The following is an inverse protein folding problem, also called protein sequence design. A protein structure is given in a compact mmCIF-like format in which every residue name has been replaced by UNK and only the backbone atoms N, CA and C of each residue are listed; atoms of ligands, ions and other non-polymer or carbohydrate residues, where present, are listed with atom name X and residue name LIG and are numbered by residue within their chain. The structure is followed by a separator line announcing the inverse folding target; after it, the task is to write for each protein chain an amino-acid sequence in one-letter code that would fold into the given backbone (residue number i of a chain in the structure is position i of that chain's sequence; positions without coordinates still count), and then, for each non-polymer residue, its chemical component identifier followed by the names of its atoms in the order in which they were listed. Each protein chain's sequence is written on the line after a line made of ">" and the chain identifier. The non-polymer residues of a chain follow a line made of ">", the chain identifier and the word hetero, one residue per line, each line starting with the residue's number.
data_IF_885167872370
#
_entry.id   IF_885167872370
#
_cell.length_a   1.000
_cell.length_b   1.000
_cell.length_c   1.000
_cell.angle_alpha   90.00
_cell.angle_beta   90.00
_cell.angle_gamma   90.00
#
_symmetry.space_group_name_H-M   'P 1'
#
loop_
_entity.id
_entity.type
_entity.pdbx_description
1 polymer ?
#
# COMPACT_ATOMS: atom_id res chain seq x y z
N UNK A 1 -5.20 21.95 -12.85
CA UNK A 1 -6.16 20.88 -11.83
C UNK A 1 -7.36 21.71 -11.21
N UNK A 2 -6.91 23.09 -10.93
CA UNK A 2 -7.81 23.89 -10.60
C UNK A 2 -8.96 24.31 -11.33
N UNK A 3 -8.85 24.27 -12.22
CA UNK A 3 -9.23 25.26 -13.55
C UNK A 3 -10.13 24.23 -13.76
N UNK A 4 -9.27 22.85 -13.75
CA UNK A 4 -10.43 21.97 -15.19
C UNK A 4 -11.40 21.82 -13.52
N UNK A 5 -11.24 21.90 -12.53
CA UNK A 5 -12.16 21.34 -11.42
C UNK A 5 -13.32 22.14 -11.60
N UNK A 6 -12.79 23.46 -11.55
CA UNK A 6 -13.94 24.95 -11.46
C UNK A 6 -14.42 24.45 -12.41
N UNK A 7 -14.00 24.49 -13.74
CA UNK A 7 -14.79 24.35 -15.05
C UNK A 7 -15.41 22.96 -15.12
N UNK A 8 -15.62 22.27 -14.49
CA UNK A 8 -16.32 20.80 -14.28
C UNK A 8 -17.34 21.13 -13.26
N UNK A 9 -17.12 21.95 -11.80
CA UNK A 9 -18.16 22.26 -11.59
C UNK A 9 -19.21 23.26 -12.12
N UNK A 10 -18.60 24.22 -12.53
CA UNK A 10 -19.54 25.13 -13.62
C UNK A 10 -19.94 24.27 -14.40
N UNK A 11 -20.04 23.04 -15.32
CA UNK A 11 -20.70 22.10 -16.28
C UNK A 11 -21.91 21.66 -15.44
N UNK A 12 -21.61 21.33 -14.06
CA UNK A 12 -22.94 21.06 -13.32
C UNK A 12 -23.66 21.97 -12.85
N UNK A 13 -23.59 23.07 -13.06
CA UNK A 13 -24.68 24.19 -12.49
C UNK A 13 -24.05 24.84 -11.13
N UNK A 14 -22.33 24.56 -10.56
CA UNK A 14 -22.34 25.56 -9.56
C UNK A 14 -21.79 26.91 -10.34
N UNK A 15 -22.14 27.86 -9.72
CA UNK A 15 -21.19 29.29 -10.32
C UNK A 15 -20.14 29.40 -9.93
N UNK A 16 -19.03 30.05 -10.45
CA UNK A 16 -17.67 30.54 -9.89
C UNK A 16 -17.21 30.78 -8.46
N UNK A 17 -18.26 31.42 -8.27
CA UNK A 17 -17.86 31.75 -6.81
C UNK A 17 -18.31 30.40 -5.83
N UNK A 18 -19.70 30.12 -6.13
CA UNK A 18 -19.52 28.79 -5.03
C UNK A 18 -18.58 27.57 -5.54
N UNK A 19 -18.04 27.24 -6.72
CA UNK A 19 -17.18 26.26 -7.08
C UNK A 19 -15.52 27.18 -6.48
N UNK A 20 -15.55 28.15 -6.17
CA UNK A 20 -14.33 29.05 -5.32
C UNK A 20 -14.13 28.62 -3.89
N UNK A 21 -15.84 29.19 -3.59
CA UNK A 21 -15.62 28.93 -1.70
C UNK A 21 -15.52 27.26 -1.51
N UNK A 22 -16.65 26.36 -2.08
CA UNK A 22 -16.23 25.09 -1.95
C UNK A 22 -14.48 24.57 -1.96
N UNK A 23 -13.78 25.14 -2.83
CA UNK A 23 -12.79 24.79 -2.96
C UNK A 23 -11.71 25.37 -1.95
N UNK A 24 -12.30 26.05 -0.91
CA UNK A 24 -11.62 26.78 -0.48
C UNK A 24 -11.04 28.00 -0.75
N UNK A 25 -10.88 28.46 -2.29
CA UNK A 25 -10.00 29.63 -2.95
C UNK A 25 -10.71 30.72 -2.18
N UNK A 26 -10.20 31.53 -1.57
CA UNK A 26 -10.34 32.97 -1.15
C UNK A 26 -9.21 33.85 -2.91
N UNK A 27 -9.81 34.82 -2.90
CA UNK A 27 -9.42 35.71 -4.26
C UNK A 27 -7.49 36.16 -4.26
N UNK A 28 -6.96 35.32 -2.81
CA UNK A 28 -5.26 35.67 -3.01
C UNK A 28 -4.55 34.85 -2.17
N UNK A 29 -5.25 33.50 -2.00
CA UNK A 29 -4.83 32.63 -1.35
C UNK A 29 -3.70 31.47 -1.92
N UNK A 30 -2.45 31.52 -1.56
CA UNK A 30 -1.47 30.36 -2.36
C UNK A 30 -2.38 28.80 -2.39
N UNK A 31 -2.84 28.40 -3.46
CA UNK A 31 -2.69 27.19 -4.34
C UNK A 31 -1.98 26.22 -3.02
N UNK A 32 -0.56 26.31 -2.58
CA UNK A 32 -0.24 25.68 -1.46
C UNK A 32 -1.12 25.50 0.57
N UNK A 33 -1.14 26.76 0.67
CA UNK A 33 -2.31 27.00 1.67
C UNK A 33 -3.62 26.02 1.36
N UNK A 34 -4.22 26.14 0.16
CA UNK A 34 -5.14 25.49 -0.03
C UNK A 34 -5.26 23.71 0.06
N UNK A 35 -4.19 23.48 -0.54
CA UNK A 35 -3.71 22.08 -0.49
C UNK A 35 -3.12 21.45 1.22
N UNK A 36 -3.17 22.29 1.56
CA UNK A 36 -2.00 21.95 3.04
C UNK A 36 -3.42 21.86 4.13
N UNK A 37 -4.54 23.00 3.80
CA UNK A 37 -5.60 23.02 4.31
C UNK A 37 -6.92 21.80 4.01
N UNK A 38 -6.48 21.47 2.94
CA UNK A 38 -7.51 20.18 2.58
C UNK A 38 -6.81 18.72 3.16
N UNK A 39 -5.52 18.85 3.14
CA UNK A 39 -4.86 17.15 3.91
C UNK A 39 -5.15 17.24 5.56
N UNK A 40 -5.02 18.86 6.27
CA UNK A 40 -5.49 18.92 7.66
C UNK A 40 -6.84 18.40 7.82
N UNK A 41 -8.08 18.80 6.52
CA UNK A 41 -9.42 18.48 6.63
C UNK A 41 -9.59 17.32 6.67
N UNK A 42 -8.42 16.50 6.30
CA UNK A 42 -8.84 14.59 5.75
C UNK A 42 -8.78 13.96 7.33
N UNK A 43 -9.37 14.41 8.50
CA UNK A 43 -9.36 13.57 9.52
C UNK A 43 -9.67 12.31 9.61
N UNK A 44 -10.56 12.12 9.14
CA UNK A 44 -11.50 10.47 8.84
C UNK A 44 -10.26 9.55 8.12
N UNK A 45 -9.37 9.66 7.12
CA UNK A 45 -8.48 8.90 6.72
C UNK A 45 -7.02 9.23 7.17
N UNK A 46 -7.06 10.78 8.12
CA UNK A 46 -5.32 10.32 9.26
C UNK A 46 -5.98 9.50 10.12
N UNK A 47 -7.14 9.31 10.96
CA UNK A 47 -7.54 8.51 11.87
C UNK A 47 -7.38 6.89 10.91
N UNK A 48 -7.44 6.61 10.10
CA UNK A 48 -7.26 5.13 9.08
C UNK A 48 -6.16 5.03 8.98
N UNK A 49 -4.76 5.82 8.86
CA UNK A 49 -3.67 5.35 8.91
C UNK A 49 -3.27 5.59 10.05
N UNK A 50 -3.11 6.15 11.07
CA UNK A 50 -3.09 5.92 12.38
C UNK A 50 -3.38 4.88 12.90
N UNK A 51 -4.58 4.03 12.45
CA UNK A 51 -4.79 2.33 13.02
C UNK A 51 -4.69 1.59 12.56
N UNK A 52 -3.21 2.23 11.92
CA UNK A 52 -2.80 0.80 11.10
C UNK A 52 -1.63 0.26 11.82
N UNK A 53 -1.18 -1.25 11.78
CA UNK A 53 -0.14 -1.77 12.22
C UNK A 53 1.10 -1.07 11.15
N UNK A 54 2.03 -0.42 11.81
CA UNK A 54 3.18 0.04 11.45
C UNK A 54 4.69 -0.99 11.38
N UNK A 55 5.04 -1.39 10.26
CA UNK A 55 6.17 -2.23 9.83
C UNK A 55 7.17 -1.62 8.83
N UNK A 56 8.87 -1.81 9.25
CA UNK A 56 9.47 -1.58 8.30
C UNK A 56 10.33 -2.80 7.53
N UNK A 57 10.01 -3.00 6.15
CA UNK A 57 10.57 -4.21 5.66
C UNK A 57 11.97 -3.58 5.26
N UNK A 58 12.68 -4.81 5.19
CA UNK A 58 14.29 -4.50 4.45
C UNK A 58 14.71 -5.85 3.12
N UNK A 59 14.93 -5.03 2.60
CA UNK A 59 15.41 -6.04 1.29
C UNK A 59 17.34 -5.96 1.32
N UNK A 60 17.98 -6.47 0.38
CA UNK A 60 19.82 -6.18 0.25
C UNK A 60 20.53 -5.56 -0.85
N UNK A 61 20.99 -4.77 -0.88
CA UNK A 61 21.44 -3.88 -2.36
C UNK A 61 21.41 -4.40 -3.42
N UNK A 62 21.38 -5.70 -3.33
CA UNK A 62 21.80 -6.05 -4.69
C UNK A 62 20.21 -6.58 -5.22
N UNK A 63 19.27 -6.16 -4.36
CA UNK A 63 17.75 -6.70 -5.05
C UNK A 63 17.02 -5.23 -4.17
N UNK A 64 17.26 -4.13 -4.91
CA UNK A 64 16.63 -3.07 -4.40
C UNK A 64 14.83 -2.88 -4.78
N UNK A 65 14.58 -2.15 -3.63
CA UNK A 65 13.27 -1.44 -4.33
C UNK A 65 13.31 -0.80 -5.76
N UNK A 66 11.91 -0.63 -6.54
CA UNK A 66 11.28 0.41 -7.50
C UNK A 66 11.17 1.01 -6.53
N UNK A 67 11.26 2.25 -7.55
CA UNK A 67 9.76 3.64 -6.94
C UNK A 67 9.44 4.34 -7.60
N UNK A 68 7.84 4.91 -8.08
CA UNK A 68 7.10 5.11 -8.75
C UNK A 68 7.30 6.41 -8.75
N UNK A 69 6.32 7.21 -9.81
CA UNK A 69 5.59 8.44 -9.74
C UNK A 69 4.80 8.44 -8.63
N UNK A 70 3.83 6.62 -8.56
CA UNK A 70 3.00 7.20 -7.14
C UNK A 70 3.36 5.72 -6.55
N UNK A 71 4.25 6.34 -5.76
CA UNK A 71 4.98 5.69 -4.84
C UNK A 71 4.58 4.95 -3.54
N UNK A 72 3.15 5.42 -3.19
CA UNK A 72 2.21 4.96 -2.39
C UNK A 72 1.54 3.94 -2.86
N UNK A 73 1.47 2.84 -2.90
CA UNK A 73 0.81 1.52 -3.55
C UNK A 73 -0.02 0.34 -2.26
N UNK A 74 -0.82 -0.28 -2.78
CA UNK A 74 -2.51 -0.72 -1.77
C UNK A 74 -2.38 -2.31 -2.69
N UNK A 75 -2.27 -2.85 -1.57
CA UNK A 75 -2.62 -4.77 -2.15
C UNK A 75 -3.73 -5.13 -0.96
N UNK A 76 -4.42 -6.01 -1.63
CA UNK A 76 -5.25 -6.73 -0.07
C UNK A 76 -5.20 -8.15 -1.08
N UNK A 77 -4.90 -9.47 -0.56
CA UNK A 77 -5.61 -10.16 -0.94
C UNK A 77 -6.73 -11.27 -0.45
N UNK A 78 -7.67 -10.50 0.01
CA UNK A 78 -8.78 -10.90 0.01
C UNK A 78 -9.56 -11.32 -0.90
N UNK A 79 -10.74 -11.98 -0.90
CA UNK A 79 -11.16 -11.90 -2.27
C UNK A 79 -12.99 -11.59 -1.79
N UNK A 80 -13.26 -10.16 -2.36
CA UNK A 80 -14.75 -9.34 -2.01
C UNK A 80 -16.02 -9.77 -3.02
N UNK A 81 -15.26 -10.77 -3.98
CA UNK A 81 -16.10 -10.73 -5.57
C UNK A 81 -16.10 -9.76 -5.86
N UNK A 82 -17.47 -9.57 -6.90
CA UNK A 82 -17.33 -8.42 -7.87
C UNK A 82 -17.18 -6.71 -7.75
N UNK A 83 -17.05 -6.47 -5.87
CA UNK A 83 -16.76 -5.23 -5.02
C UNK A 83 -15.62 -5.13 -4.81
N UNK A 84 -15.21 -3.68 -4.97
CA UNK A 84 -13.33 -3.22 -4.50
C UNK A 84 -12.78 -3.51 -3.37
N UNK A 85 -11.71 -4.13 -3.41
CA UNK A 85 -10.54 -4.89 -2.88
C UNK A 85 -9.99 -3.92 -1.98
N UNK A 86 -9.57 -2.28 -3.07
CA UNK A 86 -8.61 -1.44 -2.45
C UNK A 86 -9.40 -0.72 -1.88
N UNK A 87 -9.06 0.17 -0.72
CA UNK A 87 -9.25 1.47 0.17
C UNK A 87 -8.81 1.46 1.66
N UNK A 88 -8.63 2.21 1.90
CA UNK A 88 -7.76 2.76 3.58
C UNK A 88 -8.24 2.17 4.67
N UNK A 89 -9.84 1.89 4.73
CA UNK A 89 -10.70 1.08 5.76
C UNK A 89 -10.84 -0.31 5.06
N UNK A 90 -10.17 -1.20 3.92
CA UNK A 90 -11.19 -2.29 3.45
C UNK A 90 -10.22 -3.08 4.71
N UNK A 91 -10.60 -4.28 5.29
CA UNK A 91 -10.34 -5.28 5.50
C UNK A 91 -9.28 -6.03 5.17
N UNK A 92 -8.10 -6.27 5.51
CA UNK A 92 -6.52 -7.21 5.40
C UNK A 92 -5.89 -6.14 4.13
N UNK A 93 -6.35 -5.10 3.74
CA UNK A 93 -5.26 -3.57 3.13
C UNK A 93 -3.83 -3.67 3.89
N UNK A 94 -3.34 -3.82 2.89
CA UNK A 94 -2.28 -3.46 3.24
C UNK A 94 -1.58 -2.32 2.43
N UNK A 95 -0.42 -1.38 2.50
CA UNK A 95 -0.36 -0.31 2.17
C UNK A 95 1.37 -0.14 2.23
N UNK A 96 1.84 0.27 1.12
CA UNK A 96 3.38 0.10 1.06
C UNK A 96 4.03 1.60 0.49
N UNK A 97 4.85 2.07 1.28
CA UNK A 97 5.81 2.76 0.51
C UNK A 97 7.36 3.02 0.97
N UNK A 98 8.27 2.52 -0.56
CA UNK A 98 9.24 2.96 -0.57
C UNK A 98 9.89 4.17 -0.10
N UNK A 99 10.87 3.53 0.91
CA UNK A 99 11.48 4.89 1.66
C UNK A 99 12.88 5.29 1.94
N UNK A 100 13.46 4.01 1.11
CA UNK A 100 15.27 3.96 0.10
C UNK A 100 15.03 2.82 -0.61
N UNK A 101 16.16 2.42 -1.38
CA UNK A 101 16.62 1.18 -1.96
C UNK A 101 16.41 -0.13 -1.29
N UNK A 102 16.33 -0.22 0.08
CA UNK A 102 16.85 -1.20 0.92
C UNK A 102 15.15 -0.85 1.91
N UNK A 103 15.02 -0.27 2.49
CA UNK A 103 14.05 0.28 3.14
C UNK A 103 12.11 0.13 2.76
N UNK A 104 11.50 -0.26 3.30
CA UNK A 104 10.07 0.26 2.86
C UNK A 104 9.18 0.25 3.73
N UNK A 105 8.55 0.91 4.67
CA UNK A 105 7.78 1.63 5.06
C UNK A 105 6.08 0.91 4.94
N UNK A 106 5.30 -0.60 5.59
CA UNK A 106 4.49 -1.04 5.69
C UNK A 106 3.51 -0.60 6.49
N UNK A 107 1.83 -0.11 6.21
CA UNK A 107 1.21 0.25 6.86
C UNK A 107 -0.07 -0.87 6.94
N UNK A 108 -0.40 -1.80 7.68
CA UNK A 108 -1.27 -2.77 7.93
C UNK A 108 -2.33 -2.74 8.49
N UNK A 109 -3.57 -3.41 7.97
CA UNK A 109 -4.29 -3.55 8.37
C UNK A 109 -4.66 -4.18 9.66
N UNK A 110 -5.17 -3.88 11.04
CA UNK A 110 -5.23 -4.53 12.27
C UNK A 110 -5.28 -6.09 12.18
N UNK A 111 -6.65 -6.11 11.41
CA UNK A 111 -6.48 -8.04 10.94
C UNK A 111 -5.60 -8.46 10.69
N UNK A 112 -4.94 -8.39 10.04
CA UNK A 112 -3.49 -9.27 9.99
C UNK A 112 -2.85 -9.45 10.80
N UNK A 113 -2.49 -8.61 12.04
CA UNK A 113 -1.90 -8.89 13.15
C UNK A 113 -2.69 -9.72 14.08
N UNK A 114 -4.15 -9.54 14.19
CA UNK A 114 -5.19 -10.23 14.60
C UNK A 114 -5.07 -11.71 14.34
N UNK A 115 -4.77 -11.91 13.09
CA UNK A 115 -4.75 -13.09 12.55
C UNK A 115 -3.61 -13.84 12.68
N UNK A 116 -2.22 -13.48 12.67
CA UNK A 116 -1.12 -14.12 13.20
C UNK A 116 -0.81 -14.27 14.82
N UNK A 117 -1.33 -13.34 15.44
CA UNK A 117 -2.25 -13.76 16.81
C UNK A 117 -2.52 -15.01 16.99
N UNK A 118 -4.24 -14.95 16.11
CA UNK A 118 -4.40 -16.08 16.36
C UNK A 118 -3.89 -17.55 15.55
N UNK A 119 -2.97 -17.51 15.12
CA UNK A 119 -1.94 -18.50 14.33
C UNK A 119 -0.90 -19.06 15.27
N UNK A 120 -0.43 -18.11 15.91
CA UNK A 120 0.79 -18.23 17.30
C UNK A 120 -0.25 -19.20 18.30
N UNK A 121 -1.01 -19.00 18.96
CA UNK A 121 -1.89 -19.21 19.54
C UNK A 121 -2.58 -21.05 19.35
N UNK A 122 -3.11 -21.11 17.88
CA UNK A 122 -3.33 -22.31 17.50
C UNK A 122 -2.01 -23.39 17.50
N UNK A 123 -1.58 -22.72 17.04
CA UNK A 123 0.44 -23.46 16.69
C UNK A 123 0.74 -23.75 18.24
N UNK A 124 0.66 -23.16 19.29
CA UNK A 124 1.39 -23.29 20.49
C UNK A 124 0.11 -24.49 20.97
N UNK A 125 -0.80 -24.46 21.12
CA UNK A 125 -1.52 -25.38 21.58
C UNK A 125 -1.76 -26.91 20.70
N UNK A 126 -1.36 -26.73 19.55
CA UNK A 126 -0.57 -28.45 18.81
C UNK A 126 0.68 -28.30 19.11
N UNK A 127 1.72 -27.36 19.55
CA UNK A 127 2.42 -28.05 19.99
C UNK A 127 2.82 -28.86 21.11
N UNK A 128 1.84 -28.26 22.31
CA UNK A 128 1.46 -28.68 23.45
C UNK A 128 0.91 -30.18 23.78
N UNK A 129 -0.39 -29.86 22.92
CA UNK A 129 -1.32 -30.98 23.12
C UNK A 129 -0.96 -32.02 22.00
N UNK A 130 -0.71 -31.91 20.41
CA UNK A 130 -1.05 -32.49 19.74
C UNK A 130 0.27 -32.16 18.32
N UNK A 131 1.33 -32.63 18.79
CA UNK A 131 2.38 -32.21 17.80
C UNK A 131 2.32 -33.16 16.26
N UNK A 132 1.65 -34.25 16.88
CA UNK A 132 1.69 -35.32 15.39
C UNK A 132 0.41 -34.32 14.29
N UNK A 133 -0.40 -34.19 14.81
CA UNK A 133 -1.03 -33.05 13.38
C UNK A 133 -0.32 -31.63 13.04
N UNK A 134 0.57 -31.18 13.05
CA UNK A 134 1.31 -30.09 13.04
C UNK A 134 1.90 -30.85 11.10
N UNK A 135 1.78 -30.24 10.03
CA UNK A 135 2.39 -30.93 8.63
C UNK A 135 3.56 -30.51 9.08
N UNK A 136 4.35 -31.88 8.10
CA UNK A 136 5.88 -31.90 8.08
C UNK A 136 6.41 -30.85 7.85
N UNK A 137 6.32 -30.31 6.36
CA UNK A 137 6.66 -28.96 6.08
C UNK A 137 6.28 -27.40 6.97
N UNK A 138 6.01 -27.92 7.57
CA UNK A 138 5.71 -27.01 8.82
C UNK A 138 7.02 -26.50 9.96
N UNK A 139 7.81 -26.01 9.65
CA UNK A 139 8.69 -25.57 11.04
C UNK A 139 8.28 -24.79 12.04
N UNK A 140 7.81 -25.63 13.33
CA UNK A 140 7.20 -24.65 14.55
C UNK A 140 7.76 -23.17 15.09
N UNK A 141 9.10 -23.49 15.06
CA UNK A 141 10.17 -22.48 15.71
C UNK A 141 10.03 -21.28 14.66
N UNK A 142 10.38 -21.95 13.41
CA UNK A 142 10.43 -20.68 12.47
C UNK A 142 9.43 -19.79 12.35
N UNK A 143 8.21 -20.46 12.21
CA UNK A 143 7.01 -20.09 12.19
C UNK A 143 6.46 -19.20 12.97
N UNK A 144 6.83 -19.34 14.42
CA UNK A 144 6.75 -18.59 15.60
C UNK A 144 7.53 -17.20 15.71
N UNK A 145 8.71 -17.29 15.26
CA UNK A 145 10.10 -16.66 15.15
C UNK A 145 9.11 -15.33 13.73
N UNK A 146 8.81 -15.98 12.99
CA UNK A 146 7.89 -15.22 11.64
C UNK A 146 6.89 -14.08 12.25
N UNK A 147 5.59 -15.25 12.96
CA UNK A 147 4.98 -14.47 14.08
C UNK A 147 4.80 -13.48 14.57
N UNK A 148 6.26 -13.48 15.05
CA UNK A 148 6.85 -12.64 16.65
C UNK A 148 6.70 -11.20 15.90
N UNK A 149 7.90 -11.19 14.76
CA UNK A 149 7.84 -9.64 13.87
C UNK A 149 6.41 -9.40 13.49
N UNK A 150 5.66 -10.03 13.45
CA UNK A 150 4.51 -9.11 13.46
C UNK A 150 3.69 -8.72 14.51
N UNK A 151 3.81 -9.39 15.60
CA UNK A 151 3.25 -8.96 17.02
C UNK A 151 4.03 -8.18 17.67
N UNK A 152 5.31 -7.86 17.81
CA UNK A 152 6.06 -7.48 18.51
C UNK A 152 6.82 -6.11 17.75
N UNK A 153 6.54 -6.05 16.38
CA UNK A 153 6.87 -5.17 15.72
C UNK A 153 8.40 -4.89 15.27
N UNK A 154 8.77 -6.21 14.74
CA UNK A 154 10.39 -6.23 14.93
C UNK A 154 10.76 -6.40 13.25
N UNK A 155 11.70 -5.60 12.59
CA UNK A 155 12.30 -5.56 11.25
C UNK A 155 12.37 -6.78 10.65
N UNK A 156 11.09 -6.45 9.41
CA UNK A 156 10.74 -7.77 8.30
C UNK A 156 11.57 -7.87 7.32
N UNK A 157 12.60 -8.60 7.43
CA UNK A 157 13.73 -9.11 6.28
C UNK A 157 12.97 -9.84 4.71
N UNK A 158 13.00 -9.38 4.05
CA UNK A 158 12.11 -9.76 2.76
C UNK A 158 12.98 -11.03 1.87
N UNK A 159 12.14 -12.13 1.70
CA UNK A 159 12.70 -12.98 0.82
C UNK A 159 12.96 -12.42 -0.83
N UNK A 160 13.75 -12.77 -2.18
CA UNK A 160 13.81 -11.93 -3.41
C UNK A 160 12.16 -12.30 -4.14
N UNK A 161 11.72 -13.21 -3.52
CA UNK A 161 9.99 -13.70 -3.91
C UNK A 161 8.99 -12.10 -3.40
N UNK A 162 9.55 -11.89 -2.51
CA UNK A 162 8.50 -10.74 -1.48
C UNK A 162 8.89 -9.30 -1.99
N UNK A 163 9.80 -9.43 -2.72
CA UNK A 163 10.75 -7.52 -3.19
C UNK A 163 10.44 -8.15 -4.77
N UNK A 164 10.28 -9.13 -5.46
CA UNK A 164 9.80 -9.16 -6.75
C UNK A 164 8.14 -8.61 -7.02
N UNK A 165 7.25 -9.22 -5.56
CA UNK A 165 5.71 -8.75 -5.60
C UNK A 165 6.08 -7.30 -5.28
N UNK A 166 6.64 -6.37 -4.08
CA UNK A 166 6.74 -5.35 -4.01
C UNK A 166 7.37 -4.45 -4.67
N UNK A 167 8.12 -4.72 -5.98
CA UNK A 167 8.45 -3.71 -7.28
C UNK A 167 7.62 -4.35 -7.62
N UNK A 168 6.39 -5.69 -8.54
CA UNK A 168 5.46 -4.94 -9.30
C UNK A 168 4.45 -4.55 -8.67
N UNK A 169 4.43 -4.18 -7.47
CA UNK A 169 3.03 -2.83 -7.23
C UNK A 169 3.48 -1.97 -7.79
N UNK A 170 4.96 -1.43 -7.46
CA UNK A 170 4.95 -0.41 -7.96
C UNK A 170 5.22 0.34 -9.60
N UNK A 171 5.61 -0.95 -10.42
CA UNK A 171 4.77 -1.02 -11.65
C UNK A 171 3.82 -0.73 -11.88
N UNK A 172 3.06 -2.12 -11.17
CA UNK A 172 0.75 -1.86 -11.57
C UNK A 172 0.04 -0.36 -11.48
N UNK A 173 1.27 0.28 -10.16
CA UNK A 173 0.70 1.73 -9.62
C UNK A 173 1.58 2.87 -10.97
N UNK A 174 2.47 2.65 -11.25
CA UNK A 174 3.08 4.22 -12.00
C UNK A 174 2.10 4.24 -13.04
N UNK A 175 2.08 5.80 -13.15
CA UNK A 175 1.53 6.18 -14.32
C UNK A 175 2.88 6.53 -15.64
N UNK A 176 3.93 7.07 -15.37
CA UNK A 176 4.87 7.47 -16.52
C UNK A 176 6.21 6.97 -15.99
N UNK A 177 6.00 6.93 -14.76
CA UNK A 177 8.12 6.64 -14.12
C UNK A 177 8.01 5.44 -13.35
N UNK A 178 9.38 4.80 -13.55
CA UNK A 178 9.95 3.76 -12.20
C UNK A 178 11.13 4.07 -12.77
N UNK A 179 11.58 4.00 -11.26
CA UNK A 179 12.86 4.63 -10.75
C UNK A 179 13.71 3.43 -10.24
N UNK A 180 14.76 3.08 -10.74
CA UNK A 180 15.73 1.64 -9.91
C UNK A 180 17.01 2.01 -9.67
N UNK A 181 17.67 2.13 -8.83
CA UNK A 181 19.24 2.33 -8.21
C UNK A 181 20.18 1.85 -9.31
N UNK A 182 20.11 0.40 -9.38
CA UNK A 182 20.60 -0.44 -10.07
C UNK A 182 20.76 -0.74 -11.49
N UNK A 183 19.41 0.01 -12.10
CA UNK A 183 19.37 0.32 -13.74
C UNK A 183 18.73 -1.19 -14.15
N UNK A 184 18.04 -2.06 -13.55
CA UNK A 184 17.45 -3.05 -14.00
C UNK A 184 16.11 -2.96 -13.79
N UNK A 185 15.34 -3.09 -14.93
CA UNK A 185 14.36 -3.30 -15.01
C UNK A 185 13.38 -4.06 -16.05
N UNK A 186 14.26 -5.42 -15.71
CA UNK A 186 14.04 -7.02 -16.66
C UNK A 186 12.12 -7.33 -15.47
N UNK A 187 12.22 -6.70 -14.86
CA UNK A 187 10.47 -6.84 -14.45
C UNK A 187 9.69 -6.12 -14.93
N UNK A 188 10.01 -4.87 -15.36
CA UNK A 188 8.92 -4.12 -16.21
C UNK A 188 9.11 -4.47 -18.00
N UNK A 189 9.74 -4.86 -17.93
CA UNK A 189 9.71 -5.56 -19.35
C UNK A 189 8.84 -6.19 -19.51
N UNK A 190 9.23 -7.09 -18.46
CA UNK A 190 8.31 -8.55 -18.61
C UNK A 190 7.07 -8.63 -17.70
N UNK A 191 6.19 -7.35 -17.42
CA UNK A 191 5.13 -7.08 -16.87
C UNK A 191 4.47 -6.33 -17.96
N UNK A 192 5.21 -5.59 -19.07
CA UNK A 192 4.46 -5.18 -20.34
C UNK A 192 4.37 -5.83 -21.59
N UNK A 193 5.22 -7.37 -21.59
CA UNK A 193 5.25 -8.07 -22.26
C UNK A 193 3.65 -9.06 -22.03
N UNK A 194 3.68 -8.84 -20.84
CA UNK A 194 2.66 -9.76 -20.26
C UNK A 194 1.46 -9.05 -20.51
N UNK A 195 1.08 -8.07 -20.47
CA UNK A 195 -0.18 -7.02 -20.39
C UNK A 195 0.08 -5.65 -20.80
N UNK A 196 -0.53 -4.94 -21.68
CA UNK A 196 -0.59 -3.58 -21.97
C UNK A 196 -1.19 -2.85 -20.85
N UNK A 197 -1.55 -3.12 -19.64
CA UNK A 197 -2.62 -2.57 -18.74
C UNK A 197 -1.48 -1.41 -18.06
N UNK A 198 0.00 -2.63 -17.54
CA UNK A 198 1.10 -2.10 -17.14
C UNK A 198 1.49 -0.65 -17.74
N UNK A 199 0.90 -0.39 -18.98
CA UNK A 199 1.20 1.11 -19.73
C UNK A 199 0.51 2.11 -19.12
N UNK A 200 -0.26 2.20 -18.45
CA UNK A 200 -1.17 3.34 -17.35
C UNK A 200 -1.28 2.78 -16.25
N UNK A 201 -1.35 4.01 -15.43
CA UNK A 201 -1.65 3.74 -13.35
C UNK A 201 -2.96 3.43 -13.38
N UNK A 202 -3.19 2.82 -12.69
CA UNK A 202 -4.45 2.83 -12.42
C UNK A 202 -5.82 4.06 -12.34
N UNK A 203 -6.37 3.38 -13.53
CA UNK A 203 -7.47 4.30 -13.95
C UNK A 203 -8.97 4.48 -13.44
N UNK A 204 -9.70 4.83 -13.13
CA UNK A 204 -11.27 5.04 -12.90
C UNK A 204 -11.67 5.20 -14.14
N UNK A 205 -12.02 3.62 -14.66
CA UNK A 205 -12.85 3.45 -15.71
C UNK A 205 -14.57 3.72 -15.36
N UNK A 206 -15.24 4.96 -15.66
CA UNK A 206 -16.17 4.95 -15.41
C UNK A 206 -17.32 4.41 -16.71
#
# INVERSE_FOLDING_TARGET
>A
MISVLTDKMEAIGSTKEQAMETLGLSSGGDTKDIFLRQLVQQVSHIDLLLKKDWYLLETRPERPFYVSDNPVVLKNSNDFGPYGNLGLAVRGIQIYLPLSSTLMLAMYCPSIREQMVRQKQHLQHLLARAPHLIPRHIRPFERLEHIRRYTDYLLMPLTPEHVTHYNSLQVEFAEQYVFCGEKDFSLVERMLADSERYRTGPRFTF
#
